data_IF_819302803497
#
_entry.id   IF_819302803497
#
_cell.length_a   1.000
_cell.length_b   1.000
_cell.length_c   1.000
_cell.angle_alpha   90.00
_cell.angle_beta   90.00
_cell.angle_gamma   90.00
#
_symmetry.space_group_name_H-M   'P 1'
#
loop_
_entity.id
_entity.type
_entity.pdbx_description
1 polymer ?
#
# COMPACT_ATOMS: atom_id res chain seq x y z
N UNK A 1 14.54 -0.53 -31.27
CA UNK A 1 14.52 0.60 -31.73
C UNK A 1 13.24 1.60 -32.80
N UNK A 2 13.37 2.38 -32.58
CA UNK A 2 11.92 3.65 -32.75
C UNK A 2 11.98 3.99 -34.24
N UNK A 3 11.84 2.83 -35.10
CA UNK A 3 12.07 3.50 -36.68
C UNK A 3 10.92 3.65 -37.31
N UNK A 4 8.97 3.54 -36.13
CA UNK A 4 8.04 3.57 -37.13
C UNK A 4 7.45 4.72 -37.20
N UNK A 5 7.78 5.63 -36.10
CA UNK A 5 7.73 7.40 -35.84
C UNK A 5 7.92 8.14 -37.25
N UNK A 6 8.97 8.23 -37.63
CA UNK A 6 9.31 8.90 -38.95
C UNK A 6 8.57 8.73 -39.81
N UNK A 7 8.39 7.41 -40.05
CA UNK A 7 7.99 6.43 -41.51
C UNK A 7 6.11 7.25 -41.62
N UNK A 8 5.47 6.98 -40.39
CA UNK A 8 4.10 6.95 -40.29
C UNK A 8 3.69 8.58 -40.48
N UNK A 9 5.03 9.77 -40.55
CA UNK A 9 4.46 10.90 -40.96
C UNK A 9 4.68 11.15 -42.61
N UNK A 10 4.94 10.07 -42.94
CA UNK A 10 5.20 10.50 -44.86
C UNK A 10 3.36 10.12 -44.95
N UNK A 11 3.20 11.24 -45.72
CA UNK A 11 1.66 10.20 -46.49
C UNK A 11 1.65 9.77 -47.41
N UNK A 12 2.81 9.28 -48.54
CA UNK A 12 2.50 8.37 -49.50
C UNK A 12 2.84 6.83 -49.04
N UNK A 13 3.37 7.15 -47.83
CA UNK A 13 3.81 5.74 -47.08
C UNK A 13 2.41 5.46 -46.55
N UNK A 14 1.46 6.41 -46.02
CA UNK A 14 0.01 6.33 -45.38
C UNK A 14 -0.59 5.99 -46.37
N UNK A 15 -1.00 5.98 -47.61
CA UNK A 15 -1.39 5.68 -48.25
C UNK A 15 -0.84 4.65 -49.13
N UNK A 16 0.13 4.01 -49.33
CA UNK A 16 0.90 2.76 -49.45
C UNK A 16 -0.10 1.39 -48.53
N UNK A 17 0.34 1.48 -47.19
CA UNK A 17 0.35 0.37 -46.37
C UNK A 17 -1.80 0.48 -46.02
N UNK A 18 -2.23 1.81 -46.66
CA UNK A 18 -4.41 1.31 -45.81
C UNK A 18 -4.17 1.91 -44.49
N UNK A 19 -5.29 1.97 -44.34
CA UNK A 19 -6.40 2.32 -43.24
C UNK A 19 -5.59 1.55 -41.97
N UNK A 20 -5.84 0.22 -42.28
CA UNK A 20 -5.99 -0.90 -41.51
C UNK A 20 -4.53 -0.68 -40.74
N UNK A 21 -3.71 -1.36 -41.84
CA UNK A 21 -1.94 -1.58 -41.43
C UNK A 21 -1.35 -0.25 -40.39
N UNK A 22 -1.80 0.49 -41.47
CA UNK A 22 -1.31 2.34 -40.98
C UNK A 22 -1.65 2.57 -39.36
N UNK A 23 -2.85 2.01 -38.59
CA UNK A 23 -3.00 2.46 -37.66
C UNK A 23 -2.83 1.00 -36.53
N UNK A 24 -2.27 -0.21 -36.71
CA UNK A 24 -1.70 -1.24 -36.18
C UNK A 24 -0.47 -1.04 -36.01
N UNK A 25 0.16 0.09 -36.96
CA UNK A 25 1.49 0.22 -36.52
C UNK A 25 1.59 1.46 -35.56
N UNK A 26 0.60 2.26 -35.46
CA UNK A 26 0.73 3.50 -34.15
C UNK A 26 0.41 2.73 -33.38
N UNK A 27 -0.52 1.63 -32.99
CA UNK A 27 -1.15 1.15 -31.80
C UNK A 27 0.23 0.19 -31.29
N UNK A 28 0.62 -0.41 -31.98
CA UNK A 28 2.23 -1.44 -31.72
C UNK A 28 3.43 -0.21 -31.35
N UNK A 29 3.33 0.93 -32.17
CA UNK A 29 4.20 2.03 -31.63
C UNK A 29 4.19 2.03 -30.34
N UNK A 30 2.40 2.59 -29.54
CA UNK A 30 2.30 2.83 -28.42
C UNK A 30 2.83 1.86 -27.31
N UNK A 31 2.23 0.81 -27.76
CA UNK A 31 2.25 -0.63 -26.83
C UNK A 31 3.96 -0.76 -26.53
N UNK A 32 4.64 -0.53 -27.56
CA UNK A 32 5.98 -0.90 -27.68
C UNK A 32 7.03 0.47 -26.31
N UNK A 33 6.69 1.49 -26.74
CA UNK A 33 7.63 2.54 -25.90
C UNK A 33 8.12 2.14 -24.58
N UNK A 34 9.21 1.40 -24.24
CA UNK A 34 10.29 1.63 -22.91
C UNK A 34 9.76 3.19 -22.40
N UNK A 35 10.26 2.72 -20.84
CA UNK A 35 9.51 3.56 -20.20
C UNK A 35 10.92 5.00 -19.36
N UNK A 36 12.05 4.73 -20.56
CA UNK A 36 13.31 5.63 -20.03
C UNK A 36 13.39 6.84 -20.22
N UNK A 37 11.87 7.33 -20.94
CA UNK A 37 11.34 8.51 -20.92
C UNK A 37 10.68 9.44 -20.02
N UNK A 38 10.42 8.49 -18.43
CA UNK A 38 9.25 8.75 -17.59
C UNK A 38 10.06 8.77 -16.04
N UNK A 39 11.19 8.57 -16.18
CA UNK A 39 11.64 9.03 -14.83
C UNK A 39 12.47 10.21 -15.20
N UNK A 40 11.63 11.41 -15.30
CA UNK A 40 11.98 12.59 -15.98
C UNK A 40 13.16 13.22 -14.85
N UNK A 41 14.23 13.16 -14.89
CA UNK A 41 15.41 13.75 -14.06
C UNK A 41 14.79 14.47 -12.84
N UNK A 42 14.17 13.83 -11.87
CA UNK A 42 14.02 14.04 -10.38
C UNK A 42 14.16 13.20 -9.82
N UNK A 43 15.44 12.93 -9.39
CA UNK A 43 15.90 12.80 -7.94
C UNK A 43 15.73 13.56 -7.26
N UNK A 44 14.75 14.36 -7.26
CA UNK A 44 14.70 15.11 -6.06
C UNK A 44 14.31 14.20 -4.65
N UNK A 45 14.91 14.36 -3.25
CA UNK A 45 14.38 14.15 -2.42
C UNK A 45 12.96 14.65 -1.58
N UNK A 46 12.49 15.35 -2.26
CA UNK A 46 11.16 15.91 -2.14
C UNK A 46 10.09 15.94 -3.22
N UNK A 47 9.16 14.73 -2.93
CA UNK A 47 8.12 15.03 -3.79
C UNK A 47 7.13 13.86 -3.33
N UNK A 48 6.07 13.69 -3.23
CA UNK A 48 4.85 12.79 -3.42
C UNK A 48 4.95 12.40 -5.21
N UNK A 49 4.84 10.99 -5.40
CA UNK A 49 4.89 10.96 -6.92
C UNK A 49 3.34 11.50 -7.29
N UNK A 50 4.24 12.71 -8.54
CA UNK A 50 3.25 13.41 -8.89
C UNK A 50 1.94 12.57 -9.95
N UNK A 51 0.98 13.56 -10.16
CA UNK A 51 -0.27 12.58 -10.58
C UNK A 51 -0.10 12.78 -12.60
N UNK A 52 1.11 13.35 -12.73
CA UNK A 52 2.00 13.56 -14.15
C UNK A 52 2.30 12.00 -14.70
N UNK A 53 2.44 10.90 -13.92
CA UNK A 53 3.24 9.68 -14.31
C UNK A 53 1.90 8.77 -14.66
N UNK A 54 0.68 8.67 -14.26
CA UNK A 54 -0.69 7.83 -14.17
C UNK A 54 -1.03 8.11 -15.59
N UNK A 55 -1.35 9.56 -15.70
CA UNK A 55 -1.57 10.09 -16.76
C UNK A 55 -1.20 10.02 -18.02
N UNK A 56 0.07 9.83 -17.95
CA UNK A 56 0.54 9.53 -19.05
C UNK A 56 0.98 7.87 -19.43
N UNK A 57 0.74 7.44 -18.67
CA UNK A 57 0.16 5.31 -18.95
C UNK A 57 -0.90 5.49 -19.38
N UNK A 58 -2.11 5.75 -18.62
CA UNK A 58 -3.08 6.04 -19.03
C UNK A 58 -3.69 6.42 -20.49
N UNK A 59 -3.09 7.52 -20.93
CA UNK A 59 -2.94 8.46 -21.92
C UNK A 59 -2.78 7.65 -23.21
N UNK A 60 -1.26 6.92 -23.03
CA UNK A 60 -1.00 5.77 -23.89
C UNK A 60 -1.77 4.39 -24.14
N UNK A 61 -2.04 4.15 -23.15
CA UNK A 61 -3.13 2.59 -23.29
C UNK A 61 -4.16 3.52 -24.11
N UNK A 62 -4.81 4.63 -23.95
CA UNK A 62 -6.09 4.99 -24.74
C UNK A 62 -5.85 5.55 -26.15
N UNK A 63 -4.38 5.82 -26.26
CA UNK A 63 -4.11 6.25 -27.28
C UNK A 63 -4.01 4.92 -28.38
N UNK A 64 -3.23 4.10 -27.74
CA UNK A 64 -3.61 2.73 -28.29
C UNK A 64 -4.65 1.74 -28.68
N UNK A 65 -5.69 1.95 -27.81
CA UNK A 65 -6.41 1.32 -27.87
C UNK A 65 -7.45 2.09 -28.87
N UNK A 66 -7.50 3.57 -29.06
CA UNK A 66 -8.30 4.12 -30.36
C UNK A 66 -7.71 3.68 -31.73
N UNK A 67 -6.21 3.53 -31.79
CA UNK A 67 -5.41 2.87 -32.97
C UNK A 67 -6.28 1.61 -33.36
N UNK A 68 -6.19 0.47 -32.33
CA UNK A 68 -6.48 -1.00 -32.59
C UNK A 68 -8.38 -0.26 -33.03
N UNK A 69 -9.15 0.45 -32.36
CA UNK A 69 -10.30 0.36 -32.78
C UNK A 69 -10.73 0.86 -34.36
N UNK A 70 -9.61 1.81 -34.71
CA UNK A 70 -9.77 2.05 -35.98
C UNK A 70 -9.45 1.33 -37.06
N UNK A 71 -8.07 0.50 -36.21
CA UNK A 71 -8.08 -0.92 -37.56
C UNK A 71 -8.96 -1.61 -37.86
N UNK A 72 -9.64 -2.26 -36.37
CA UNK A 72 -10.89 -3.02 -36.34
C UNK A 72 -11.96 -2.74 -37.86
N UNK A 73 -12.29 -0.96 -37.36
CA UNK A 73 -13.70 -0.30 -38.27
C UNK A 73 -13.00 -0.11 -39.73
N UNK A 74 -11.60 -0.76 -39.83
CA UNK A 74 -11.32 -0.17 -41.46
C UNK A 74 -11.08 -1.81 -41.75
N UNK A 75 -11.46 -2.50 -41.09
CA UNK A 75 -11.69 -3.64 -41.83
C UNK A 75 -13.06 -4.10 -42.85
N UNK A 76 -12.97 -4.05 -43.89
CA UNK A 76 -14.41 -4.31 -44.84
C UNK A 76 -15.01 -5.34 -44.49
N UNK A 77 -16.19 -5.63 -44.66
CA UNK A 77 -17.07 -7.36 -45.09
C UNK A 77 -16.49 -8.03 -46.27
N UNK A 78 -16.05 -6.67 -47.02
CA UNK A 78 -15.25 -8.01 -48.00
C UNK A 78 -14.04 -8.23 -48.01
N UNK A 79 -13.55 -8.11 -47.17
CA UNK A 79 -12.10 -8.70 -46.67
C UNK A 79 -11.94 -9.91 -46.92
N UNK A 80 -10.50 -10.56 -46.84
CA UNK A 80 -10.46 -11.69 -46.84
C UNK A 80 -11.02 -12.18 -45.55
N UNK A 81 -11.67 -13.78 -45.07
CA UNK A 81 -12.22 -14.08 -43.94
C UNK A 81 -10.41 -14.64 -43.53
N UNK A 82 -9.44 -15.15 -44.12
CA UNK A 82 -8.03 -15.06 -43.36
C UNK A 82 -7.05 -13.78 -42.87
N UNK A 83 -7.43 -12.37 -43.80
CA UNK A 83 -7.33 -11.26 -43.73
C UNK A 83 -7.76 -10.53 -41.83
N UNK A 84 -8.82 -10.95 -41.93
CA UNK A 84 -9.74 -10.49 -40.62
C UNK A 84 -9.45 -11.56 -39.77
N UNK A 85 -8.95 -12.91 -39.79
CA UNK A 85 -8.16 -13.10 -38.66
C UNK A 85 -7.17 -12.76 -38.43
N UNK A 86 -6.18 -12.58 -39.70
CA UNK A 86 -5.02 -12.17 -39.19
C UNK A 86 -4.87 -10.42 -37.96
N UNK A 87 -5.56 -9.67 -38.66
CA UNK A 87 -6.21 -8.60 -38.00
C UNK A 87 -5.88 -8.81 -36.63
N UNK A 88 -7.38 -9.31 -36.17
CA UNK A 88 -7.88 -9.93 -34.95
C UNK A 88 -6.57 -10.00 -34.07
N UNK A 89 -5.74 -10.93 -34.77
CA UNK A 89 -4.76 -11.95 -33.68
C UNK A 89 -3.24 -10.66 -33.82
N UNK A 90 -3.37 -9.82 -34.37
CA UNK A 90 -2.29 -9.25 -34.19
C UNK A 90 -2.93 -7.91 -33.39
N UNK A 91 -4.39 -7.23 -33.39
CA UNK A 91 -5.37 -6.12 -32.52
C UNK A 91 -4.94 -7.29 -31.03
N UNK A 92 -4.80 -8.36 -30.84
CA UNK A 92 -5.13 -8.97 -29.51
C UNK A 92 -3.44 -9.13 -28.82
N UNK A 93 -2.14 -9.54 -29.97
CA UNK A 93 -1.31 -9.03 -29.76
C UNK A 93 -0.49 -7.82 -29.29
N UNK A 94 -1.04 -6.89 -29.60
CA UNK A 94 -0.88 -5.47 -29.44
C UNK A 94 -1.03 -5.13 -27.87
N UNK A 95 -2.33 -5.56 -27.55
CA UNK A 95 -2.81 -5.04 -26.41
C UNK A 95 -2.42 -6.06 -25.14
N UNK A 96 -1.98 -7.22 -25.53
CA UNK A 96 -1.44 -8.16 -24.76
C UNK A 96 -0.43 -7.30 -24.34
N UNK A 97 0.60 -6.87 -25.33
CA UNK A 97 1.92 -6.37 -25.23
C UNK A 97 1.77 -4.79 -24.28
N UNK A 98 0.67 -3.82 -24.87
CA UNK A 98 0.59 -2.96 -24.24
C UNK A 98 0.28 -3.12 -22.95
N UNK A 99 -1.05 -3.95 -22.74
CA UNK A 99 -1.29 -3.88 -21.04
C UNK A 99 -0.18 -4.91 -19.85
N UNK A 100 0.58 -5.92 -20.50
CA UNK A 100 1.77 -5.96 -19.77
C UNK A 100 2.62 -5.06 -19.70
N UNK A 101 3.44 -4.50 -20.41
CA UNK A 101 4.43 -3.35 -20.22
C UNK A 101 3.46 -2.65 -19.29
N UNK A 102 2.58 -2.10 -18.74
CA UNK A 102 1.63 -1.04 -18.17
C UNK A 102 1.56 -2.01 -16.57
N UNK A 103 1.61 -3.32 -16.78
CA UNK A 103 1.69 -3.76 -15.58
C UNK A 103 3.02 -3.80 -15.04
N UNK A 104 3.76 -4.39 -15.64
CA UNK A 104 5.54 -4.56 -15.50
C UNK A 104 5.13 -2.73 -14.40
N UNK A 105 5.12 -1.57 -15.17
CA UNK A 105 5.28 -0.69 -14.26
C UNK A 105 4.33 0.01 -13.08
N UNK A 106 3.43 -0.74 -13.07
CA UNK A 106 2.89 -0.53 -11.93
C UNK A 106 3.15 -1.81 -10.92
N UNK A 107 3.99 -2.77 -11.20
CA UNK A 107 4.92 -3.88 -10.00
C UNK A 107 5.78 -3.09 -9.82
N UNK A 108 6.53 -2.14 -10.47
CA UNK A 108 7.39 -0.68 -9.68
C UNK A 108 7.07 -0.33 -8.84
N UNK A 109 6.16 0.69 -9.11
CA UNK A 109 5.18 1.13 -8.46
C UNK A 109 4.94 0.39 -7.17
N UNK A 110 3.96 -0.41 -7.02
CA UNK A 110 3.72 -1.26 -6.03
C UNK A 110 4.84 -1.65 -5.50
N UNK A 111 5.65 -1.94 -6.02
CA UNK A 111 6.95 -2.43 -5.10
C UNK A 111 7.60 -0.79 -4.45
N UNK A 112 7.78 0.41 -5.10
CA UNK A 112 7.86 1.31 -4.29
C UNK A 112 7.05 1.88 -3.05
N UNK A 113 5.92 1.69 -3.45
CA UNK A 113 4.72 2.02 -2.22
C UNK A 113 4.73 1.18 -0.69
N UNK A 114 4.97 -0.14 -1.50
CA UNK A 114 4.88 -1.08 -0.57
C UNK A 114 6.32 -1.31 0.57
N UNK A 115 7.58 -0.88 0.02
CA UNK A 115 8.74 -0.33 0.58
C UNK A 115 8.39 0.65 1.85
N UNK A 116 7.71 2.00 1.42
CA UNK A 116 7.13 2.94 1.65
C UNK A 116 6.25 2.85 2.53
N UNK A 117 5.80 2.17 2.92
CA UNK A 117 4.64 1.56 4.05
C UNK A 117 2.73 2.52 3.37
N UNK A 118 3.35 3.09 1.97
CA UNK A 118 2.24 3.93 1.88
C UNK A 118 0.97 2.87 1.28
N UNK A 119 0.41 2.01 1.84
CA UNK A 119 -0.96 1.37 1.65
C UNK A 119 -2.06 1.54 0.43
N UNK A 120 -2.47 3.21 1.02
CA UNK A 120 -3.31 3.68 0.09
C UNK A 120 -2.96 3.41 -1.61
N UNK A 121 -1.99 4.04 -1.77
CA UNK A 121 -1.30 4.20 -2.78
C UNK A 121 -0.84 2.67 -3.67
N UNK A 122 -0.80 1.59 -2.85
CA UNK A 122 -0.11 0.51 -2.80
C UNK A 122 -1.65 0.01 -3.40
N UNK A 123 -2.23 -0.31 -2.29
CA UNK A 123 -3.44 -0.74 -2.76
C UNK A 123 -4.50 -0.39 -3.88
N UNK A 124 -4.65 1.18 -4.64
CA UNK A 124 -4.78 1.57 -5.62
C UNK A 124 -4.07 1.01 -6.49
N UNK A 125 -2.57 1.05 -6.93
CA UNK A 125 -1.73 0.12 -8.22
C UNK A 125 -1.80 -1.51 -8.06
N UNK A 126 -2.49 -2.09 -7.22
CA UNK A 126 -3.01 -3.35 -7.23
C UNK A 126 -4.29 -3.48 -8.03
N UNK A 127 -4.99 -2.25 -7.78
CA UNK A 127 -6.56 -2.60 -8.39
C UNK A 127 -6.02 -2.16 -10.05
N UNK A 128 -5.23 -1.42 -10.22
CA UNK A 128 -4.57 -0.86 -11.24
C UNK A 128 -4.29 -2.03 -12.39
N UNK A 129 -3.31 -3.22 -11.65
CA UNK A 129 -2.67 -3.99 -11.82
C UNK A 129 -3.47 -5.14 -12.62
N UNK A 130 -4.86 -5.17 -11.61
CA UNK A 130 -6.07 -6.01 -11.93
C UNK A 130 -6.90 -5.89 -12.81
N UNK A 131 -7.03 -4.27 -13.10
CA UNK A 131 -7.49 -3.48 -14.80
C UNK A 131 -6.99 -3.97 -15.48
N UNK A 132 -5.83 -3.71 -15.70
CA UNK A 132 -5.07 -4.17 -16.92
C UNK A 132 -4.98 -5.66 -16.92
N UNK A 133 -5.02 -6.42 -16.10
CA UNK A 133 -5.10 -8.07 -16.61
C UNK A 133 -6.19 -8.49 -17.07
N UNK A 134 -7.47 -7.76 -16.62
CA UNK A 134 -8.79 -7.82 -17.30
C UNK A 134 -9.39 -7.50 -18.66
N UNK A 135 -8.22 -6.16 -18.57
CA UNK A 135 -8.01 -5.83 -20.12
C UNK A 135 -6.88 -6.69 -21.21
N UNK A 136 -6.31 -7.74 -20.79
CA UNK A 136 -5.60 -8.94 -21.87
C UNK A 136 -4.40 -8.85 -21.45
N UNK A 137 -3.91 -7.73 -20.31
CA UNK A 137 -2.13 -7.96 -19.78
C UNK A 137 -1.80 -9.21 -19.32
N UNK A 138 -0.88 -9.61 -19.12
CA UNK A 138 -0.30 -10.94 -18.12
C UNK A 138 0.95 -10.27 -17.30
N UNK A 139 0.26 -10.61 -16.13
CA UNK A 139 1.29 -10.64 -14.89
C UNK A 139 1.89 -11.82 -14.50
N UNK A 140 3.19 -11.87 -14.24
CA UNK A 140 4.04 -12.75 -13.50
C UNK A 140 3.35 -12.86 -11.93
N UNK A 141 2.23 -14.04 -11.87
CA UNK A 141 1.90 -13.95 -10.04
C UNK A 141 2.39 -14.06 -9.25
N UNK A 142 3.52 -14.53 -9.44
CA UNK A 142 4.73 -14.85 -8.19
C UNK A 142 5.30 -13.80 -8.29
N UNK A 143 5.68 -12.49 -8.71
CA UNK A 143 6.28 -10.88 -8.78
C UNK A 143 5.23 -10.70 -7.84
N UNK A 144 3.85 -10.73 -8.42
CA UNK A 144 2.56 -9.59 -7.78
C UNK A 144 2.68 -10.37 -5.97
N UNK A 145 2.37 -11.40 -6.25
CA UNK A 145 2.73 -12.38 -4.53
C UNK A 145 3.67 -11.87 -4.47
N UNK A 146 4.89 -11.76 -4.39
CA UNK A 146 6.12 -11.44 -4.03
C UNK A 146 5.61 -9.48 -3.05
N UNK A 147 5.25 -8.76 -3.99
CA UNK A 147 5.42 -7.71 -3.68
C UNK A 147 3.87 -7.09 -2.87
N UNK A 148 3.08 -7.95 -3.34
CA UNK A 148 1.87 -8.22 -1.83
C UNK A 148 2.30 -8.11 -0.46
N UNK A 149 3.15 -9.47 -0.06
CA UNK A 149 4.24 -9.78 0.50
C UNK A 149 5.08 -8.27 1.29
N UNK A 150 5.72 -8.04 0.01
CA UNK A 150 6.38 -6.98 0.79
C UNK A 150 5.71 -5.54 1.26
N UNK A 151 4.17 -5.08 0.67
CA UNK A 151 3.88 -4.35 0.92
C UNK A 151 2.89 -4.12 2.03
N UNK A 152 2.52 -4.96 2.37
CA UNK A 152 1.64 -5.65 3.83
C UNK A 152 2.27 -5.72 4.83
N UNK A 153 3.42 -6.52 4.59
CA UNK A 153 4.25 -6.79 5.44
C UNK A 153 5.31 -5.78 6.35
N UNK A 154 5.72 -4.50 5.49
CA UNK A 154 5.82 -3.52 5.86
C UNK A 154 5.29 -2.85 6.38
N UNK A 155 4.06 -2.01 6.08
CA UNK A 155 2.89 -1.73 6.95
C UNK A 155 2.27 -2.64 8.19
N UNK A 156 2.58 -3.77 8.34
CA UNK A 156 2.47 -4.38 9.41
C UNK A 156 3.51 -4.05 10.61
N UNK A 157 4.81 -4.17 9.67
CA UNK A 157 6.04 -3.49 11.03
C UNK A 157 6.03 -2.57 11.12
N UNK A 158 5.15 -1.75 10.72
CA UNK A 158 5.23 -0.07 11.15
C UNK A 158 4.22 -0.11 11.99
N UNK A 159 2.75 -0.83 12.03
CA UNK A 159 2.07 -0.34 12.98
C UNK A 159 2.52 -1.12 14.37
N UNK A 160 2.96 -2.32 14.08
CA UNK A 160 3.98 -3.03 15.05
C UNK A 160 4.66 -1.78 15.59
N UNK A 161 5.46 -1.49 15.07
CA UNK A 161 6.53 -0.54 15.93
C UNK A 161 5.43 0.53 16.53
N UNK A 162 4.85 1.34 15.91
CA UNK A 162 3.65 2.43 16.69
C UNK A 162 3.49 1.93 17.75
N UNK A 163 2.65 0.08 17.92
CA UNK A 163 2.19 -0.28 18.88
C UNK A 163 2.88 -0.67 20.36
N UNK A 164 4.55 -0.74 19.74
CA UNK A 164 5.19 -1.01 20.63
C UNK A 164 5.95 0.40 21.47
N UNK A 165 5.87 1.75 20.57
CA UNK A 165 6.05 2.75 20.98
C UNK A 165 4.70 3.36 21.63
N UNK A 166 3.76 3.18 21.25
CA UNK A 166 2.45 3.54 22.40
C UNK A 166 2.29 2.15 24.00
N UNK A 167 2.50 1.35 23.68
CA UNK A 167 2.92 0.04 24.45
C UNK A 167 3.74 0.25 25.45
N UNK A 168 4.92 1.12 24.96
CA UNK A 168 6.66 0.96 26.24
C UNK A 168 6.15 2.68 26.91
N UNK A 169 6.60 2.71 27.71
CA UNK A 169 7.25 3.70 28.58
C UNK A 169 8.71 5.12 27.98
N UNK A 170 9.14 3.95 26.49
CA UNK A 170 10.68 4.85 26.46
C UNK A 170 9.80 5.49 24.94
N UNK A 171 9.51 6.71 24.72
CA UNK A 171 10.29 7.52 23.94
C UNK A 171 11.85 7.56 23.73
N UNK A 172 12.31 6.73 22.47
CA UNK A 172 13.69 6.86 22.66
C UNK A 172 13.56 8.38 21.61
N UNK A 173 14.30 9.31 22.49
CA UNK A 173 14.64 10.59 21.94
C UNK A 173 15.44 10.88 20.71
N UNK A 174 15.88 9.70 19.98
CA UNK A 174 16.67 9.95 19.08
C UNK A 174 16.48 10.35 17.71
N UNK A 175 15.04 10.37 17.58
CA UNK A 175 13.67 10.55 15.98
C UNK A 175 12.88 11.57 15.93
N UNK A 176 12.14 12.22 17.12
CA UNK A 176 11.25 12.77 16.72
C UNK A 176 11.38 14.12 17.80
N UNK A 177 11.05 15.19 17.39
CA UNK A 177 11.01 16.35 17.73
C UNK A 177 9.90 16.24 18.01
N UNK A 178 8.74 15.60 18.28
CA UNK A 178 7.47 16.24 18.93
C UNK A 178 7.03 14.99 20.17
N UNK A 179 8.29 13.92 20.72
CA UNK A 179 7.77 13.52 21.62
C UNK A 179 7.86 14.45 23.33
N UNK A 180 7.17 15.10 22.81
CA UNK A 180 6.84 16.10 24.47
C UNK A 180 6.04 15.28 25.37
N UNK A 181 6.33 14.60 26.43
CA UNK A 181 5.61 14.32 27.55
C UNK A 181 5.10 13.28 27.94
N UNK A 182 4.75 11.69 26.68
CA UNK A 182 3.59 10.79 27.49
C UNK A 182 4.08 9.88 28.28
N UNK A 183 4.13 9.47 29.41
CA UNK A 183 4.41 8.83 30.51
C UNK A 183 3.09 8.37 30.81
N UNK A 184 2.77 8.01 29.71
CA UNK A 184 0.71 7.21 29.94
C UNK A 184 0.49 5.99 29.16
N UNK A 185 0.97 4.51 28.98
CA UNK A 185 0.62 3.78 28.34
C UNK A 185 -0.24 4.18 27.66
N UNK A 186 -0.24 4.40 25.69
CA UNK A 186 -1.80 4.90 25.29
C UNK A 186 -2.27 3.62 24.19
N UNK A 187 -2.73 2.84 25.43
CA UNK A 187 -3.90 1.69 25.34
C UNK A 187 -4.69 1.49 23.91
N UNK A 188 -5.78 3.18 23.83
CA UNK A 188 -6.39 3.01 22.77
C UNK A 188 -5.38 3.02 22.03
N UNK A 189 -4.65 4.09 21.98
CA UNK A 189 -3.36 4.02 20.44
C UNK A 189 -2.82 2.79 20.32
N UNK A 190 -2.64 1.85 20.82
CA UNK A 190 -2.19 0.39 21.02
C UNK A 190 -3.07 -0.42 20.61
N UNK A 191 -4.07 -0.75 21.19
CA UNK A 191 -5.81 -1.32 20.43
C UNK A 191 -6.30 -0.94 19.17
N UNK A 192 -5.92 0.37 18.86
CA UNK A 192 -6.37 0.89 17.54
C UNK A 192 -5.12 0.12 16.45
N UNK A 193 -3.96 0.38 16.64
CA UNK A 193 -2.99 -0.24 16.10
C UNK A 193 -3.30 -2.12 15.55
N UNK A 194 -2.80 -2.80 16.88
CA UNK A 194 -3.31 -4.03 16.82
C UNK A 194 -4.67 -4.18 15.81
N UNK A 195 -5.63 -3.54 15.86
CA UNK A 195 -7.21 -3.51 15.24
C UNK A 195 -6.63 -3.44 13.74
N UNK A 196 -5.69 -2.31 13.47
CA UNK A 196 -5.61 -2.28 12.23
C UNK A 196 -4.36 -3.25 11.59
N UNK A 197 -3.25 -3.99 12.08
CA UNK A 197 -2.52 -5.01 11.63
C UNK A 197 -3.66 -6.73 11.49
N UNK A 198 -4.56 -6.77 12.79
CA UNK A 198 -5.39 -7.98 11.95
C UNK A 198 -6.24 -7.81 11.20
N UNK A 199 -6.95 -6.65 10.73
CA UNK A 199 -7.93 -6.23 9.24
C UNK A 199 -6.57 -6.34 8.11
N UNK A 200 -5.14 -6.08 8.40
CA UNK A 200 -4.93 -6.44 7.17
C UNK A 200 -4.28 -7.80 7.23
N UNK A 201 -3.96 -8.73 7.81
CA UNK A 201 -4.03 -10.09 8.17
C UNK A 201 -5.14 -10.49 7.86
N UNK A 202 -6.14 -10.75 8.23
CA UNK A 202 -7.55 -10.81 7.51
C UNK A 202 -7.93 -10.15 6.03
N UNK A 203 -7.33 -9.26 5.75
CA UNK A 203 -7.51 -9.16 4.06
C UNK A 203 -6.69 -9.85 3.79
N UNK A 204 -5.11 -10.18 3.70
CA UNK A 204 -4.53 -10.96 2.74
C UNK A 204 -4.10 -12.56 3.30
N UNK A 205 -5.36 -12.77 3.76
CA UNK A 205 -5.84 -14.69 3.70
C UNK A 205 -4.81 -15.17 4.71
N UNK A 206 -4.16 -16.76 4.40
CA UNK A 206 -3.56 -17.45 4.57
C UNK A 206 -2.50 -17.35 3.89
N UNK A 207 -2.26 -16.90 2.62
CA UNK A 207 -1.66 -16.84 1.53
C UNK A 207 -0.44 -16.19 1.47
N UNK A 208 -0.45 -15.02 2.17
CA UNK A 208 0.39 -13.55 2.49
C UNK A 208 0.66 -13.71 3.80
N UNK A 209 2.42 -14.40 4.57
CA UNK A 209 2.47 -14.00 5.89
C UNK A 209 3.04 -12.65 6.00
N UNK A 210 2.59 -11.76 6.59
CA UNK A 210 2.80 -10.96 7.26
C UNK A 210 3.85 -10.60 7.87
N UNK A 211 4.44 -11.56 8.60
CA UNK A 211 5.57 -11.86 9.64
C UNK A 211 4.68 -11.61 10.87
N UNK A 212 3.62 -11.43 11.47
CA UNK A 212 2.95 -11.03 12.71
C UNK A 212 2.21 -11.98 13.17
N UNK A 213 2.79 -12.69 14.61
CA UNK A 213 2.17 -13.48 15.28
C UNK A 213 1.01 -12.91 16.53
N UNK A 214 -0.21 -13.78 16.43
CA UNK A 214 -0.99 -12.87 17.28
C UNK A 214 -0.71 -13.07 18.78
N UNK A 215 0.18 -13.87 19.25
CA UNK A 215 0.82 -13.74 20.38
C UNK A 215 1.26 -12.16 20.79
N UNK A 216 2.31 -11.93 19.32
CA UNK A 216 3.02 -10.61 19.79
C UNK A 216 2.16 -9.68 20.23
N UNK A 217 0.97 -9.46 19.14
CA UNK A 217 -0.06 -8.55 19.36
C UNK A 217 -0.45 -8.53 20.84
N UNK A 218 -0.99 -9.55 21.08
CA UNK A 218 -1.56 -9.79 23.15
C UNK A 218 -0.49 -9.77 24.06
N UNK A 219 0.56 -9.54 23.43
CA UNK A 219 1.81 -9.63 24.70
C UNK A 219 1.95 -8.02 24.61
N UNK A 220 2.08 -7.04 23.24
CA UNK A 220 1.88 -5.65 23.89
C UNK A 220 1.09 -5.31 24.44
N UNK A 221 -0.83 -5.64 23.92
CA UNK A 221 -1.71 -5.28 24.48
C UNK A 221 -1.41 -5.40 25.91
N UNK A 222 -1.34 -6.14 26.99
CA UNK A 222 -1.02 -6.71 28.29
C UNK A 222 0.27 -5.94 28.53
N UNK A 223 1.33 -5.58 27.79
CA UNK A 223 2.13 -4.53 28.27
C UNK A 223 1.63 -3.34 28.53
N UNK A 224 0.63 -2.45 27.75
CA UNK A 224 0.21 -1.25 27.45
C UNK A 224 -0.47 -1.03 28.52
N UNK A 225 -1.44 -2.00 28.90
CA UNK A 225 -2.31 -2.11 29.71
C UNK A 225 -1.96 -2.21 31.40
N UNK A 226 -0.78 -3.04 31.52
CA UNK A 226 -0.17 -3.33 32.94
C UNK A 226 0.52 -1.86 33.10
N UNK A 227 1.30 -1.15 32.08
CA UNK A 227 1.43 0.36 32.44
C UNK A 227 0.77 1.26 32.85
N UNK A 228 -0.69 0.97 31.96
CA UNK A 228 -1.71 2.12 32.49
C UNK A 228 -1.56 1.75 34.17
N UNK A 229 -2.11 0.75 34.55
CA UNK A 229 -2.03 0.38 35.80
C UNK A 229 -1.29 0.89 36.68
N UNK A 230 -0.25 0.58 36.15
CA UNK A 230 1.65 0.84 37.08
C UNK A 230 0.89 2.90 37.06
N UNK A 231 0.71 3.13 35.99
CA UNK A 231 0.26 4.96 36.14
C UNK A 231 -0.87 5.33 36.76
N UNK A 232 -1.89 5.03 36.94
CA UNK A 232 -2.80 4.32 37.80
C UNK A 232 -2.18 4.61 39.37
N UNK A 233 -1.58 3.84 39.45
CA UNK A 233 -1.12 3.76 41.20
C UNK A 233 0.13 4.51 41.40
N UNK A 234 0.79 5.34 40.62
CA UNK A 234 1.59 6.30 40.88
C UNK A 234 0.86 7.54 40.83
N UNK A 235 -0.19 7.75 40.36
CA UNK A 235 -0.97 9.18 40.70
C UNK A 235 -1.88 8.53 41.81
N UNK A 236 -2.56 8.00 41.94
CA UNK A 236 -2.63 7.28 43.64
C UNK A 236 -1.42 7.94 44.47
N UNK A 237 -0.10 7.63 44.53
CA UNK A 237 0.77 7.69 45.57
C UNK A 237 1.25 9.34 45.33
N UNK A 238 0.57 10.09 44.17
CA UNK A 238 0.86 11.16 44.49
C UNK A 238 -0.20 12.08 44.88
N UNK A 239 -1.34 11.71 44.74
CA UNK A 239 -2.71 12.30 45.20
C UNK A 239 -2.72 12.03 47.17
N UNK A 240 -1.80 10.61 47.38
CA UNK A 240 -1.92 10.83 48.71
C UNK A 240 -0.66 11.61 49.31
N UNK A 241 0.30 11.19 48.46
CA UNK A 241 1.48 12.79 49.33
C UNK A 241 1.25 14.28 49.32
N UNK A 242 -0.10 14.58 48.73
CA UNK A 242 -0.56 15.94 48.49
C UNK A 242 -1.72 15.73 49.54
N UNK A 243 -1.85 14.91 50.43
CA UNK A 243 -2.90 15.00 51.65
C UNK A 243 -4.44 14.17 51.05
N UNK A 244 -4.86 14.33 49.91
CA UNK A 244 -5.55 14.07 49.00
C UNK A 244 -6.46 12.48 49.30
N UNK A 245 -6.71 12.03 50.36
CA UNK A 245 -6.63 10.54 50.45
C UNK A 245 -7.89 10.29 50.03
N UNK A 246 -8.95 11.07 49.88
CA UNK A 246 -10.63 10.86 48.92
C UNK A 246 -10.17 10.24 47.43
N UNK A 247 -9.21 11.40 46.98
CA UNK A 247 -8.40 10.79 45.78
C UNK A 247 -7.76 9.96 45.45
N UNK A 248 -7.07 9.77 46.42
CA UNK A 248 -5.82 8.23 46.20
C UNK A 248 -6.45 7.17 46.28
N UNK A 249 -7.94 6.92 47.19
CA UNK A 249 -8.59 5.67 47.48
C UNK A 249 -9.45 5.13 45.50
N UNK A 250 -9.71 6.49 45.40
CA UNK A 250 -10.54 6.60 44.16
C UNK A 250 -9.79 6.10 43.12
N UNK A 251 -8.29 6.57 42.97
CA UNK A 251 -7.22 6.23 41.78
C UNK A 251 -6.95 4.71 42.09
N UNK A 252 -6.90 3.96 43.59
CA UNK A 252 -6.87 2.92 43.46
C UNK A 252 -7.91 1.75 43.21
N UNK A 253 -8.99 2.52 43.50
CA UNK A 253 -10.24 1.35 43.08
C UNK A 253 -10.49 1.67 41.49
N UNK A 254 -10.58 2.92 40.96
CA UNK A 254 -9.83 2.79 39.48
C UNK A 254 -9.34 1.27 39.32
N UNK A 255 -7.97 1.28 39.51
CA UNK A 255 -6.35 0.58 39.23
C UNK A 255 -7.39 -0.65 39.29
N UNK A 256 -7.83 -1.37 40.87
CA UNK A 256 -8.40 -2.51 40.75
C UNK A 256 -9.81 -2.83 39.88
N UNK A 257 -10.39 -1.91 39.45
CA UNK A 257 -11.73 -2.58 38.54
C UNK A 257 -10.82 -2.56 37.08
N UNK A 258 -10.00 -1.99 36.65
CA UNK A 258 -9.29 -1.31 35.58
C UNK A 258 -8.43 -3.00 35.37
N UNK A 259 -7.57 -3.39 36.13
CA UNK A 259 -6.94 -4.54 36.14
C UNK A 259 -7.62 -5.82 36.34
N UNK A 260 -8.78 -6.10 36.89
CA UNK A 260 -9.56 -7.00 37.03
C UNK A 260 -10.35 -7.12 35.42
N UNK A 261 -10.46 -6.41 35.19
CA UNK A 261 -11.49 -6.28 33.58
C UNK A 261 -11.00 -6.87 32.33
N UNK A 262 -9.43 -6.12 32.57
CA UNK A 262 -8.31 -6.39 31.35
C UNK A 262 -7.57 -7.56 31.89
N UNK A 263 -7.87 -8.47 32.73
CA UNK A 263 -6.99 -9.42 33.40
C UNK A 263 -5.41 -9.14 33.39
N UNK A 264 -5.31 -8.28 34.52
CA UNK A 264 -3.88 -8.21 34.81
C UNK A 264 -3.29 -7.93 35.82
N UNK A 265 -2.46 -8.41 36.85
CA UNK A 265 -1.81 -8.62 38.23
C UNK A 265 -2.22 -7.54 38.44
N UNK A 266 -2.79 -7.11 39.57
CA UNK A 266 -2.99 -5.97 40.69
C UNK A 266 -1.99 -6.11 41.56
N UNK A 267 -0.90 -5.66 41.99
CA UNK A 267 -0.09 -5.45 43.00
C UNK A 267 -0.62 -4.91 44.31
N UNK A 268 -1.54 -5.63 45.51
CA UNK A 268 -2.52 -4.89 46.11
C UNK A 268 -1.49 -5.01 47.20
N UNK A 269 -0.02 -5.55 47.61
CA UNK A 269 0.57 -4.68 48.28
C UNK A 269 1.13 -3.81 48.47
N UNK A 270 1.40 -2.98 47.14
CA UNK A 270 2.00 -1.59 46.79
C UNK A 270 0.44 -0.39 47.01
N UNK A 271 -0.70 -1.19 46.67
CA UNK A 271 -1.70 -0.59 47.25
C UNK A 271 -1.96 0.04 48.15
N UNK A 272 -1.78 -1.44 49.34
CA UNK A 272 -1.83 -0.63 50.79
C UNK A 272 -0.76 0.03 51.24
N UNK A 273 0.44 -0.16 50.46
CA UNK A 273 1.22 0.62 50.97
C UNK A 273 1.55 3.00 50.91
N UNK A 274 0.31 2.40 49.60
CA UNK A 274 0.03 4.13 49.41
C UNK A 274 -0.91 4.49 50.32
N UNK A 275 -1.49 3.88 51.16
CA UNK A 275 -2.57 4.38 52.24
C UNK A 275 -1.54 4.32 53.59
N UNK A 276 -1.08 3.84 53.52
CA UNK A 276 0.07 4.46 54.99
C UNK A 276 0.32 5.50 55.18
#
# INVERSE_FOLDING_TARGET
MYTYVPKLRNLLWTHYLGATEYNLQLAESEAAKPESDKWGNSRSTSDTPTTTTTTTTTTRLKSMEQYLAVALSSVSAEMDPKEVQRVSERINSIRIKGYSNAIAIALQRATYWGSAGDIANFEQTLKQIDDYVSQGGQVDHAELEKIKTLGYSSKCRALLADAEIKASQVCNKTTSLTCKKKKKGNVLGCENAIRRIQKIVEKCGTQIDCGVRTEELTTMLQRAHSLRVSHMLEQAKKAHKNGNNRQAKQFLEQAKKYAATNQIPFDEDQAKQILQ
#
